data_IF_070577016563
#
_entry.id   IF_070577016563
#
_cell.length_a   1.000
_cell.length_b   1.000
_cell.length_c   1.000
_cell.angle_alpha   90.00
_cell.angle_beta   90.00
_cell.angle_gamma   90.00
#
_symmetry.space_group_name_H-M   'P 1'
#
loop_
_entity.id
_entity.type
_entity.pdbx_description
1 polymer ?
#
# COMPACT_ATOMS: atom_id res chain seq x y z
N UNK A 1 2.19 7.55 15.39
CA UNK A 1 2.64 5.75 15.95
C UNK A 1 2.91 5.90 17.60
N UNK A 2 2.74 4.68 18.35
CA UNK A 2 4.01 4.68 19.49
C UNK A 2 4.85 4.26 18.81
N UNK A 3 5.87 4.40 19.08
CA UNK A 3 7.02 4.65 19.14
C UNK A 3 7.62 2.51 19.30
N UNK A 4 6.63 2.04 20.18
CA UNK A 4 7.21 0.13 19.51
C UNK A 4 6.31 -0.15 19.07
N UNK A 5 4.82 0.36 18.67
CA UNK A 5 4.21 -0.45 17.39
C UNK A 5 5.08 -0.20 15.99
N UNK A 6 5.40 1.24 15.73
CA UNK A 6 6.54 0.87 14.65
C UNK A 6 7.87 -0.19 14.69
N UNK A 7 8.34 0.28 15.70
CA UNK A 7 9.87 -0.45 15.86
C UNK A 7 9.33 -2.33 15.99
N UNK A 8 7.93 -2.90 16.27
CA UNK A 8 7.58 -4.17 16.04
C UNK A 8 7.48 -4.32 14.68
N UNK A 9 6.92 -3.76 13.70
CA UNK A 9 6.62 -3.68 12.13
C UNK A 9 7.22 -3.61 11.57
N UNK A 10 8.70 -2.40 12.07
CA UNK A 10 9.83 -2.45 10.76
C UNK A 10 11.34 -3.83 11.48
N UNK A 11 11.46 -4.11 12.71
CA UNK A 11 11.70 -5.12 13.13
C UNK A 11 11.09 -6.84 13.07
N UNK A 12 9.71 -6.73 12.89
CA UNK A 12 9.36 -7.99 12.17
C UNK A 12 9.34 -8.35 10.66
N UNK A 13 9.33 -7.05 10.14
CA UNK A 13 9.66 -7.00 8.70
C UNK A 13 11.10 -7.58 8.07
N UNK A 14 11.64 -7.09 9.17
CA UNK A 14 13.45 -7.48 8.86
C UNK A 14 13.83 -8.39 9.06
N UNK A 15 13.42 -9.24 9.86
CA UNK A 15 13.34 -10.15 10.44
C UNK A 15 12.90 -11.33 9.50
N UNK A 16 11.65 -11.31 9.31
CA UNK A 16 11.15 -12.36 8.13
C UNK A 16 11.22 -12.11 6.82
N UNK A 17 11.73 -10.93 6.32
CA UNK A 17 11.77 -10.25 4.86
C UNK A 17 11.81 -11.52 3.84
N UNK A 18 13.28 -12.34 3.95
CA UNK A 18 12.89 -13.63 3.03
C UNK A 18 12.02 -14.58 2.67
N UNK A 19 11.52 -15.23 4.14
CA UNK A 19 10.02 -15.94 4.51
C UNK A 19 9.16 -15.48 3.82
N UNK A 20 8.97 -13.89 4.16
CA UNK A 20 7.81 -13.20 3.09
C UNK A 20 7.69 -13.13 1.92
N UNK A 21 8.89 -12.94 1.15
CA UNK A 21 8.90 -12.96 -0.03
C UNK A 21 8.63 -14.23 -0.72
N UNK A 22 8.91 -15.43 0.21
CA UNK A 22 8.86 -16.46 -1.24
C UNK A 22 6.83 -16.54 -0.82
N UNK A 23 5.89 -15.85 0.09
CA UNK A 23 4.70 -15.78 -0.05
C UNK A 23 3.84 -15.14 -0.97
N UNK A 24 4.61 -14.06 -1.76
CA UNK A 24 4.33 -13.28 -2.80
C UNK A 24 3.85 -14.01 -4.20
N UNK A 25 3.01 -13.89 -4.48
CA UNK A 25 2.59 -14.66 -5.72
C UNK A 25 2.53 -13.24 -6.87
N UNK A 26 3.70 -13.34 -7.82
CA UNK A 26 3.54 -12.41 -8.93
C UNK A 26 2.69 -12.47 -9.90
N UNK A 27 2.01 -13.27 -10.19
CA UNK A 27 1.15 -13.95 -10.66
C UNK A 27 -0.90 -13.33 -10.23
N UNK A 28 -0.43 -13.11 -9.26
CA UNK A 28 -1.83 -12.99 -8.51
C UNK A 28 -2.92 -11.86 -9.10
N UNK A 29 -3.76 -12.94 -9.89
CA UNK A 29 -5.06 -12.42 -10.69
C UNK A 29 -5.64 -11.26 -9.93
N UNK A 30 -5.98 -11.64 -8.98
CA UNK A 30 -6.88 -9.54 -8.12
C UNK A 30 -5.55 -8.68 -8.32
N UNK A 31 -4.76 -8.78 -7.91
CA UNK A 31 -3.54 -7.86 -7.91
C UNK A 31 -3.01 -7.23 -9.26
N UNK A 32 -3.09 -8.01 -10.17
CA UNK A 32 -2.36 -7.82 -11.41
C UNK A 32 -3.80 -7.21 -12.22
N UNK A 33 -4.78 -7.18 -12.41
CA UNK A 33 -6.05 -7.09 -12.42
C UNK A 33 -6.57 -5.78 -12.13
N UNK A 34 -6.03 -5.32 -10.44
CA UNK A 34 -6.32 -4.25 -10.17
C UNK A 34 -5.38 -2.91 -10.50
N UNK A 35 -3.88 -3.44 -10.71
CA UNK A 35 -2.70 -3.20 -11.41
C UNK A 35 -3.10 -2.20 -13.06
N UNK A 36 -3.77 -3.18 -13.56
CA UNK A 36 -4.54 -3.16 -14.84
C UNK A 36 -5.26 -1.63 -15.00
N UNK A 37 -6.69 -1.26 -13.90
CA UNK A 37 -7.32 -1.03 -13.97
C UNK A 37 -6.60 0.71 -13.66
N UNK A 38 -5.83 0.42 -12.80
CA UNK A 38 -5.07 1.81 -12.39
C UNK A 38 -4.52 2.38 -13.81
N UNK A 39 -3.64 1.66 -14.15
CA UNK A 39 -2.89 1.71 -15.76
C UNK A 39 -3.53 2.38 -16.55
N UNK A 40 -4.98 1.93 -16.92
CA UNK A 40 -5.51 3.07 -18.08
C UNK A 40 -6.17 4.24 -17.37
N UNK A 41 -5.74 4.45 -16.29
CA UNK A 41 -5.94 6.03 -15.64
C UNK A 41 -4.66 6.46 -16.16
N UNK A 42 -3.68 6.29 -15.83
CA UNK A 42 -2.71 6.95 -15.46
C UNK A 42 -1.44 7.26 -17.25
N UNK A 43 -1.12 8.30 -17.57
CA UNK A 43 -0.37 9.05 -18.79
C UNK A 43 1.01 8.22 -18.49
N UNK A 44 1.41 7.95 -19.63
CA UNK A 44 2.81 7.48 -20.02
C UNK A 44 4.02 8.23 -18.68
N UNK A 45 4.98 7.29 -18.27
CA UNK A 45 5.94 7.50 -17.58
C UNK A 45 5.48 8.48 -15.70
N UNK A 46 4.13 7.70 -15.98
CA UNK A 46 3.62 8.28 -14.36
C UNK A 46 4.43 7.96 -13.33
N UNK A 47 4.37 8.94 -12.40
CA UNK A 47 5.08 9.16 -11.05
C UNK A 47 4.12 8.16 -10.25
N UNK A 48 4.49 7.30 -9.93
CA UNK A 48 3.28 6.12 -8.85
C UNK A 48 4.61 6.21 -7.68
N UNK A 49 3.90 6.79 -6.36
CA UNK A 49 4.01 6.31 -5.06
C UNK A 49 3.99 4.53 -4.45
N UNK A 50 4.53 4.04 -4.23
CA UNK A 50 4.28 2.62 -3.47
C UNK A 50 4.25 2.78 -1.72
N UNK A 51 3.43 2.61 -1.16
CA UNK A 51 3.82 3.37 0.51
C UNK A 51 3.26 1.57 1.04
N UNK A 52 4.46 0.87 1.38
CA UNK A 52 4.92 -0.66 1.95
C UNK A 52 4.99 -1.01 0.79
N UNK A 53 5.88 -0.94 0.20
CA UNK A 53 6.71 -1.26 -1.34
C UNK A 53 7.12 -3.05 -1.04
N UNK A 54 7.67 -2.93 0.34
CA UNK A 54 8.10 -4.53 0.70
C UNK A 54 9.35 -4.98 -0.21
N UNK A 55 9.61 -5.88 -1.15
CA UNK A 55 10.61 -6.46 -1.44
C UNK A 55 9.78 -5.64 -2.87
N UNK A 56 9.41 -4.85 -3.51
CA UNK A 56 9.36 -4.55 -4.40
C UNK A 56 8.39 -5.46 -5.63
N UNK A 57 7.91 -6.67 -5.28
CA UNK A 57 7.00 -7.48 -5.99
C UNK A 57 6.25 -8.02 -5.17
N UNK A 58 5.19 -7.91 -5.97
CA UNK A 58 5.12 -7.95 -7.43
C UNK A 58 4.53 -6.87 -7.92
N UNK A 59 4.22 -5.84 -6.84
CA UNK A 59 3.51 -4.13 -7.40
C UNK A 59 4.34 -3.30 -7.96
N UNK A 60 5.46 -3.00 -6.84
CA UNK A 60 6.66 -2.13 -7.81
C UNK A 60 7.00 -2.56 -8.96
N UNK A 61 7.61 -3.84 -9.21
CA UNK A 61 7.80 -4.48 -10.34
C UNK A 61 7.45 -4.23 -11.38
N UNK A 62 6.11 -4.80 -11.23
CA UNK A 62 4.81 -4.59 -12.63
C UNK A 62 4.81 -3.35 -13.02
N UNK A 63 4.54 -2.24 -11.85
CA UNK A 63 4.91 -0.80 -12.28
C UNK A 63 5.55 -0.20 -13.16
N UNK A 64 7.46 -0.63 -12.76
CA UNK A 64 8.14 -0.28 -13.35
C UNK A 64 8.60 -1.02 -14.77
N UNK A 65 7.87 -2.23 -14.65
CA UNK A 65 8.34 -2.76 -16.33
C UNK A 65 7.34 -2.44 -17.49
N UNK A 66 6.20 -1.61 -17.03
CA UNK A 66 5.27 -0.75 -17.80
C UNK A 66 5.82 0.72 -17.87
N UNK A 67 7.35 1.09 -17.50
CA UNK A 67 7.63 2.13 -17.51
C UNK A 67 7.18 3.42 -17.08
N UNK A 68 6.52 3.43 -15.79
CA UNK A 68 6.69 4.12 -14.71
C UNK A 68 7.39 4.47 -13.42
N UNK A 69 7.25 5.68 -13.65
CA UNK A 69 8.74 5.89 -12.28
C UNK A 69 7.87 5.74 -11.01
N UNK A 70 8.41 4.97 -10.23
CA UNK A 70 8.36 4.18 -9.15
C UNK A 70 9.29 4.54 -7.87
N UNK A 71 8.46 5.43 -7.15
CA UNK A 71 9.02 5.61 -5.64
C UNK A 71 8.72 4.35 -4.71
N UNK A 72 9.12 3.44 -3.86
CA UNK A 72 8.81 3.09 -2.96
C UNK A 72 9.44 3.29 -1.71
N UNK A 73 8.21 3.23 -0.67
CA UNK A 73 8.77 3.82 0.39
C UNK A 73 8.51 2.58 1.19
N UNK A 74 9.02 2.28 2.37
CA UNK A 74 8.83 1.07 3.52
C UNK A 74 9.66 1.34 4.91
N UNK A 75 9.58 0.90 5.84
CA UNK A 75 10.35 0.90 6.90
C UNK A 75 11.19 0.18 7.25
N UNK A 76 11.00 -1.23 6.61
CA UNK A 76 12.10 -2.41 6.79
C UNK A 76 13.00 -2.26 5.87
N UNK A 77 14.44 -1.78 6.47
CA UNK A 77 15.82 -1.88 5.92
C UNK A 77 15.98 -3.59 4.88
N UNK A 78 16.01 -4.17 5.23
CA UNK A 78 15.68 -5.72 4.73
C UNK A 78 15.06 -6.14 3.51
N UNK A 79 13.77 -5.67 3.39
CA UNK A 79 12.51 -5.65 2.60
C UNK A 79 13.22 -4.60 1.63
N UNK A 80 13.63 -3.41 1.57
CA UNK A 80 14.18 -2.34 0.54
C UNK A 80 15.44 -2.69 0.01
N UNK A 81 16.55 -3.50 0.37
CA UNK A 81 17.73 -4.44 -0.11
C UNK A 81 17.24 -5.57 -1.16
N UNK A 82 16.12 -5.85 -0.46
CA UNK A 82 15.14 -7.10 -1.40
C UNK A 82 14.54 -6.13 -2.52
N UNK A 83 13.90 -4.86 -2.83
CA UNK A 83 13.37 -4.21 -3.29
C UNK A 83 14.32 -3.55 -4.34
N UNK A 84 15.78 -2.91 -4.18
CA UNK A 84 16.56 -2.39 -5.13
C UNK A 84 17.24 -3.05 -5.64
N UNK A 85 17.45 -5.07 -5.52
CA UNK A 85 17.75 -6.18 -6.20
C UNK A 85 16.28 -6.74 -7.20
N UNK A 86 15.38 -6.74 -7.01
CA UNK A 86 14.45 -7.11 -7.42
C UNK A 86 13.96 -6.14 -8.86
N UNK A 87 13.82 -4.67 -8.04
CA UNK A 87 13.58 -3.35 -9.33
C UNK A 87 14.56 -2.35 -9.27
N UNK A 88 16.06 -2.55 -9.94
CA UNK A 88 17.04 -1.47 -9.85
C UNK A 88 16.84 0.07 -10.60
N UNK A 89 15.73 -0.42 -11.14
CA UNK A 89 15.52 1.33 -11.58
C UNK A 89 13.83 2.48 -11.01
N UNK A 90 13.80 1.21 -9.75
CA UNK A 90 12.54 2.09 -8.73
C UNK A 90 13.71 3.19 -7.64
N UNK A 91 13.45 3.55 -7.00
CA UNK A 91 13.83 4.70 -6.26
C UNK A 91 12.97 4.25 -4.70
N UNK A 92 13.99 3.93 -3.48
CA UNK A 92 13.61 3.25 -2.52
C UNK A 92 13.78 4.37 -1.47
N UNK A 93 13.23 4.66 -0.76
CA UNK A 93 13.31 5.36 0.61
C UNK A 93 12.64 4.43 2.23
N UNK A 94 13.92 4.97 3.07
CA UNK A 94 13.49 3.74 4.14
C UNK A 94 12.77 5.18 4.85
N UNK A 95 11.72 5.22 5.09
CA UNK A 95 10.78 5.57 6.13
C UNK A 95 9.10 5.01 6.31
N UNK A 96 8.72 5.85 7.65
CA UNK A 96 7.69 5.72 8.07
C UNK A 96 6.66 6.34 7.09
N UNK A 97 5.41 5.40 6.27
CA UNK A 97 4.39 6.57 5.37
C UNK A 97 3.47 7.20 6.65
N UNK A 98 3.54 7.47 7.83
CA UNK A 98 3.10 8.43 8.30
C UNK A 98 3.89 9.63 8.52
N UNK A 99 4.83 9.25 8.91
CA UNK A 99 6.11 10.34 8.61
C UNK A 99 6.49 11.20 7.71
N UNK A 100 6.59 10.57 6.82
CA UNK A 100 7.28 11.05 4.79
C UNK A 100 6.32 12.32 4.87
N UNK A 101 7.45 12.84 3.94
CA UNK A 101 6.44 14.18 3.75
C UNK A 101 7.51 14.56 2.08
N UNK A 102 6.16 14.35 1.11
CA UNK A 102 6.15 15.15 -0.06
C UNK A 102 5.68 15.89 -0.30
N UNK A 103 6.03 16.42 -1.78
CA UNK A 103 5.22 17.96 -2.13
C UNK A 103 4.27 17.58 -2.69
N UNK A 104 2.94 18.86 -2.37
CA UNK A 104 1.81 18.54 -3.19
C UNK A 104 1.44 18.31 -4.51
N UNK A 105 0.88 17.54 -4.92
CA UNK A 105 0.55 17.48 -6.18
C UNK A 105 2.10 16.45 -7.13
N UNK A 106 2.60 15.58 -6.39
CA UNK A 106 3.87 14.80 -7.08
C UNK A 106 3.56 13.57 -7.20
N UNK A 107 2.33 12.91 -7.56
CA UNK A 107 2.34 11.56 -8.10
C UNK A 107 0.83 11.44 -8.64
N UNK A 108 1.32 11.07 -10.13
CA UNK A 108 -0.18 10.39 -10.62
C UNK A 108 -1.02 9.30 -10.06
N UNK A 109 0.08 8.30 -9.35
CA UNK A 109 -1.04 7.59 -8.54
C UNK A 109 -0.27 7.33 -7.14
N UNK A 110 -0.72 6.76 -6.23
CA UNK A 110 -0.58 5.98 -5.05
C UNK A 110 -1.09 4.97 -5.08
N UNK A 111 0.08 3.57 -4.53
CA UNK A 111 -0.73 2.16 -4.16
C UNK A 111 -0.03 2.19 -3.00
N UNK A 112 -1.09 1.32 -2.38
CA UNK A 112 -0.75 0.60 -0.97
C UNK A 112 -1.32 -0.69 -0.76
N UNK A 113 -0.54 -1.98 -1.39
CA UNK A 113 -0.85 -3.07 -0.99
C UNK A 113 -0.45 -3.53 0.43
N UNK A 114 -1.78 -4.36 1.21
CA UNK A 114 -1.57 -4.91 2.76
C UNK A 114 -0.70 -4.49 3.36
N UNK A 115 -0.42 -2.61 3.43
CA UNK A 115 0.54 -1.95 4.38
C UNK A 115 0.01 -1.13 5.11
N UNK A 116 -1.26 -0.60 4.85
CA UNK A 116 -1.82 0.27 5.77
C UNK A 116 -2.54 -0.32 6.85
N UNK A 117 -2.28 -1.35 6.92
CA UNK A 117 -3.22 -2.51 8.12
C UNK A 117 -1.94 -2.33 9.22
N UNK A 118 -1.12 -2.21 8.85
CA UNK A 118 0.23 -2.08 9.89
C UNK A 118 0.54 -0.54 10.61
N UNK A 119 -0.27 0.40 10.22
CA UNK A 119 -0.29 1.72 10.50
C UNK A 119 -1.45 1.36 11.76
N UNK A 120 -1.05 2.43 12.92
CA UNK A 120 -2.30 2.30 14.11
C UNK A 120 -3.59 3.34 13.39
N UNK A 121 -4.64 3.06 13.38
CA UNK A 121 -6.12 3.26 12.92
C UNK A 121 -6.76 4.74 13.28
N UNK A 122 -6.08 4.65 14.54
CA UNK A 122 -6.07 6.54 14.67
C UNK A 122 -5.33 7.04 13.87
N UNK A 123 -4.59 6.95 12.82
CA UNK A 123 -3.60 7.55 11.96
C UNK A 123 -3.84 7.47 10.74
N UNK A 124 -4.87 6.32 10.13
CA UNK A 124 -5.20 6.23 8.87
C UNK A 124 -5.98 7.98 7.94
N UNK A 125 -6.82 8.78 8.65
CA UNK A 125 -7.58 9.22 8.27
C UNK A 125 -6.43 10.44 7.99
N UNK A 126 -5.60 11.05 8.98
CA UNK A 126 -4.24 11.60 8.46
C UNK A 126 -3.45 11.14 7.58
N UNK A 127 -3.13 9.82 7.27
CA UNK A 127 -2.08 9.48 6.20
C UNK A 127 -2.95 9.31 5.16
N UNK A 128 -4.56 9.49 4.98
CA UNK A 128 -5.42 9.19 3.68
C UNK A 128 -5.96 10.97 3.19
N UNK A 129 -5.44 11.76 3.98
CA UNK A 129 -5.59 13.24 3.73
C UNK A 129 -3.61 13.61 3.45
N UNK A 130 -3.06 12.92 3.79
CA UNK A 130 -1.52 13.13 2.87
C UNK A 130 -1.25 12.69 1.36
N UNK A 131 -1.96 11.33 1.23
CA UNK A 131 -1.93 10.55 0.31
C UNK A 131 -2.78 11.75 -0.92
N UNK A 132 -3.99 12.23 -0.33
CA UNK A 132 -4.64 12.96 -1.17
C UNK A 132 -4.02 14.22 -1.71
N UNK A 133 -3.58 14.95 -0.85
CA UNK A 133 -2.67 16.01 -0.82
C UNK A 133 -1.54 15.46 -1.72
N UNK A 134 -0.71 14.49 -1.74
CA UNK A 134 0.44 13.87 -2.90
C UNK A 134 0.37 13.75 -4.16
N UNK A 135 -1.32 13.49 -4.38
CA UNK A 135 -1.91 13.34 -5.87
C UNK A 135 -1.71 14.55 -6.44
N UNK A 136 -1.53 14.54 -7.81
CA UNK A 136 -1.90 15.36 -8.97
C UNK A 136 -3.95 15.23 -8.87
N UNK A 137 -4.05 16.49 -9.13
CA UNK A 137 -5.96 16.60 -9.83
C UNK A 137 -6.18 15.78 -10.80
N UNK A 138 -7.20 14.67 -10.35
CA UNK A 138 -7.12 13.24 -11.44
C UNK A 138 -6.12 12.13 -11.10
N UNK A 139 -5.03 11.91 -10.10
CA UNK A 139 -4.31 11.13 -9.73
C UNK A 139 -4.98 10.12 -8.37
N UNK A 140 -4.81 9.12 -8.77
CA UNK A 140 -5.39 8.19 -8.20
C UNK A 140 -4.99 7.35 -6.99
N UNK A 141 -5.66 6.54 -6.09
CA UNK A 141 -5.19 5.77 -4.79
C UNK A 141 -6.14 4.37 -5.55
N UNK A 142 -4.81 3.44 -5.66
CA UNK A 142 -5.20 2.05 -5.50
C UNK A 142 -4.61 0.96 -4.11
N UNK A 143 -5.78 0.94 -3.39
CA UNK A 143 -5.53 0.20 -2.20
C UNK A 143 -5.72 -1.28 -1.49
N UNK A 144 -5.62 -2.19 -1.11
CA UNK A 144 -5.96 -3.11 -0.02
C UNK A 144 -6.13 -2.23 1.57
N UNK A 145 -7.49 -2.76 1.79
CA UNK A 145 -7.74 -2.57 3.03
C UNK A 145 -8.39 -3.86 3.81
N UNK A 146 -9.11 -3.41 4.70
CA UNK A 146 -10.06 -4.47 5.35
C UNK A 146 -11.10 -4.53 5.47
N UNK A 147 -11.98 -5.32 5.74
CA UNK A 147 -13.47 -5.90 5.51
C UNK A 147 -13.87 -5.74 7.44
N UNK A 148 -12.72 -6.34 8.29
CA UNK A 148 -13.43 -6.56 9.59
C UNK A 148 -12.39 -5.58 10.56
N UNK A 149 -13.05 -5.31 11.30
CA UNK A 149 -12.12 -4.41 12.47
C UNK A 149 -11.57 -5.28 13.32
N UNK A 150 -10.12 -4.73 13.93
CA UNK A 150 -9.21 -5.91 14.33
C UNK A 150 -8.06 -4.77 14.99
N UNK A 151 -7.33 -4.77 16.06
CA UNK A 151 -6.38 -4.59 16.90
C UNK A 151 -5.88 -5.71 17.74
N UNK A 152 -4.54 -5.81 17.21
CA UNK A 152 -3.54 -6.98 17.79
C UNK A 152 -2.74 -6.85 17.57
N UNK A 153 -1.77 -8.00 18.14
CA UNK A 153 -0.43 -8.59 18.26
C UNK A 153 -0.57 -9.93 17.90
N UNK A 154 0.00 -10.30 17.19
CA UNK A 154 0.85 -11.78 17.34
C UNK A 154 2.32 -11.79 17.38
N UNK A 155 2.36 -12.67 18.69
CA UNK A 155 3.82 -13.31 19.13
C UNK A 155 4.94 -13.81 18.04
N UNK A 156 4.19 -14.43 17.24
CA UNK A 156 4.95 -15.20 16.06
C UNK A 156 4.28 -15.34 15.26
N UNK A 157 4.22 -14.59 14.76
CA UNK A 157 3.29 -14.54 12.99
C UNK A 157 3.84 -15.85 12.09
N UNK A 158 2.84 -16.44 11.79
CA UNK A 158 3.34 -17.94 10.44
C UNK A 158 3.97 -18.69 11.04
N UNK A 159 4.40 -18.35 12.22
CA UNK A 159 5.93 -19.70 12.67
C UNK A 159 7.08 -18.89 12.36
N UNK A 160 7.28 -17.55 12.25
CA UNK A 160 8.93 -17.26 11.48
C UNK A 160 9.50 -16.37 12.34
N UNK A 161 8.97 -16.22 13.47
CA UNK A 161 9.87 -16.47 14.82
C UNK A 161 9.55 -14.63 15.02
N UNK A 162 8.86 -13.86 14.17
CA UNK A 162 8.56 -12.70 14.42
C UNK A 162 7.38 -11.96 15.06
N UNK A 163 7.23 -11.16 15.93
CA UNK A 163 5.99 -10.37 16.38
C UNK A 163 5.64 -9.44 15.14
N UNK A 164 4.56 -9.27 15.32
CA UNK A 164 3.31 -8.47 14.28
C UNK A 164 2.14 -8.14 14.46
N UNK A 165 2.04 -6.53 14.07
CA UNK A 165 0.85 -6.05 14.80
C UNK A 165 0.16 -5.74 13.70
N UNK A 166 -1.28 -5.70 14.04
CA UNK A 166 -2.21 -5.61 12.86
C UNK A 166 -3.32 -3.88 13.49
N UNK A 167 -4.06 -3.14 12.98
CA UNK A 167 -4.62 -2.27 13.49
C UNK A 167 -5.59 -1.42 12.55
N UNK A 168 -6.70 -1.86 12.29
CA UNK A 168 -7.36 -1.49 11.03
C UNK A 168 -8.87 -1.66 11.52
N UNK A 169 -9.61 -0.40 10.58
CA UNK A 169 -11.28 -0.78 10.27
C UNK A 169 -11.97 -1.65 9.34
N UNK A 170 -13.38 -1.64 9.73
CA UNK A 170 -14.00 -2.45 8.72
C UNK A 170 -14.14 -1.55 7.34
N UNK A 171 -14.90 -2.21 6.38
CA UNK A 171 -15.17 -1.82 5.48
C UNK A 171 -15.72 -0.23 5.22
N UNK A 172 -16.68 -0.25 6.15
CA UNK A 172 -17.79 0.72 5.72
C UNK A 172 -17.14 2.37 6.87
N UNK A 173 -16.08 2.02 7.57
CA UNK A 173 -15.13 3.23 8.19
C UNK A 173 -14.11 3.72 7.07
N UNK A 174 -13.66 2.13 6.34
CA UNK A 174 -12.32 2.68 5.50
C UNK A 174 -13.15 3.39 4.39
N UNK A 175 -14.31 2.72 3.91
CA UNK A 175 -15.11 3.69 2.82
C UNK A 175 -15.25 5.15 3.17
N UNK A 176 -15.70 5.75 4.44
CA UNK A 176 -16.37 6.71 5.19
C UNK A 176 -14.79 7.72 4.74
N UNK A 177 -13.47 7.19 5.80
CA UNK A 177 -12.35 7.54 5.71
C UNK A 177 -11.80 7.86 4.68
N UNK A 178 -11.77 7.23 3.72
CA UNK A 178 -11.41 7.51 1.98
C UNK A 178 -12.04 9.03 1.64
N UNK A 179 -13.51 8.77 2.17
CA UNK A 179 -14.49 10.30 1.15
C UNK A 179 -14.26 11.13 2.09
N UNK A 180 -14.19 11.31 3.34
CA UNK A 180 -13.97 12.28 3.93
C UNK A 180 -12.05 13.02 4.06
N UNK A 181 -11.56 11.93 3.50
CA UNK A 181 -10.07 12.46 2.91
C UNK A 181 -10.03 13.16 1.52
N UNK A 182 -11.30 13.12 1.29
CA UNK A 182 -11.41 14.06 -0.27
C UNK A 182 -11.30 12.88 -1.89
N UNK A 183 -11.39 11.86 -1.48
CA UNK A 183 -11.46 10.78 -2.98
C UNK A 183 -12.89 10.55 -3.18
N UNK A 184 -13.23 10.47 -4.72
CA UNK A 184 -14.05 9.88 -5.08
C UNK A 184 -13.62 8.24 -5.50
N UNK A 185 -14.79 7.47 -4.76
CA UNK A 185 -14.94 6.14 -5.09
C UNK A 185 -14.97 5.37 -6.01
N UNK A 186 -14.13 4.84 -7.21
CA UNK A 186 -14.72 4.14 -8.33
C UNK A 186 -14.98 2.69 -7.84
N UNK A 187 -14.29 2.26 -7.22
CA UNK A 187 -14.83 1.19 -5.90
C UNK A 187 -14.30 0.49 -4.76
N UNK A 188 -14.89 0.21 -4.41
CA UNK A 188 -14.19 -0.23 -3.13
C UNK A 188 -15.30 -2.18 -2.37
N UNK A 189 -14.40 -2.56 -2.83
CA UNK A 189 -14.88 -4.11 -3.28
C UNK A 189 -14.23 -5.03 -2.59
N UNK A 190 -15.25 -5.81 -1.80
CA UNK A 190 -14.05 -6.86 -1.19
C UNK A 190 -14.13 -8.28 -2.15
N UNK A 191 -12.78 -8.42 -2.52
CA UNK A 191 -12.60 -9.86 -3.27
C UNK A 191 -11.48 -10.56 -2.56
N UNK A 192 -11.81 -12.03 -2.46
CA UNK A 192 -11.39 -13.23 -1.82
C UNK A 192 -10.45 -13.97 -2.08
N UNK A 193 -9.39 -14.35 -1.96
CA UNK A 193 -7.99 -14.81 -2.66
C UNK A 193 -7.89 -16.16 -1.36
N UNK A 194 -7.50 -16.95 -1.78
CA UNK A 194 -6.31 -17.77 -0.87
C UNK A 194 -5.14 -17.71 -0.48
N UNK A 195 -5.31 -17.09 0.98
CA UNK A 195 -4.26 -16.74 1.60
C UNK A 195 -2.88 -17.45 1.88
N UNK A 196 -2.29 -17.83 3.16
CA UNK A 196 -1.05 -18.60 3.74
C UNK A 196 -1.72 -20.10 3.78
N UNK A 197 -1.31 -20.89 3.46
CA UNK A 197 -1.78 -22.39 3.68
C UNK A 197 -3.10 -22.79 2.76
N UNK A 198 -4.22 -23.05 3.35
CA UNK A 198 -5.70 -23.79 2.65
C UNK A 198 -6.96 -22.57 3.56
N UNK A 199 -6.61 -21.24 3.83
CA UNK A 199 -7.14 -20.05 4.56
C UNK A 199 -7.72 -19.74 3.25
N UNK A 200 -8.89 -18.79 3.18
CA UNK A 200 -8.94 -17.23 2.57
C UNK A 200 -9.04 -16.27 2.99
N UNK A 201 -8.72 -15.74 2.41
CA UNK A 201 -8.38 -13.97 2.88
C UNK A 201 -9.17 -13.37 1.92
N UNK A 202 -9.92 -12.37 2.61
CA UNK A 202 -10.58 -11.10 2.27
C UNK A 202 -10.43 -9.79 2.21
N UNK A 203 -10.18 -9.13 1.62
CA UNK A 203 -9.67 -7.82 0.86
C UNK A 203 -10.52 -6.80 0.61
N UNK A 204 -10.38 -5.36 1.34
CA UNK A 204 -11.07 -4.38 0.60
C UNK A 204 -10.44 -3.87 -0.74
N UNK A 205 -10.26 -4.29 -1.52
CA UNK A 205 -9.85 -3.90 -3.04
C UNK A 205 -10.59 -2.44 -3.13
N UNK A 206 -9.63 -1.07 -2.99
CA UNK A 206 -10.18 0.33 -3.36
C UNK A 206 -9.73 0.73 -4.43
N UNK A 207 -10.18 1.31 -5.42
CA UNK A 207 -9.82 2.69 -6.30
C UNK A 207 -10.69 3.67 -6.05
N UNK A 208 -9.56 4.48 -6.18
CA UNK A 208 -10.36 5.87 -5.66
C UNK A 208 -9.45 7.40 -6.48
N UNK A 209 -9.93 8.09 -6.79
CA UNK A 209 -9.69 9.00 -7.61
C UNK A 209 -9.46 10.94 -6.91
N UNK A 210 -8.62 11.44 -7.04
CA UNK A 210 -8.65 13.01 -6.82
C UNK A 210 -9.14 13.60 -7.65
N UNK A 211 -10.17 14.62 -7.36
CA UNK A 211 -10.93 15.45 -8.45
C UNK A 211 -10.11 16.07 -9.45
N UNK A 212 -10.17 16.06 -10.40
CA UNK A 212 -9.37 16.80 -11.86
C UNK A 212 -9.82 18.43 -11.53
N UNK A 213 -8.98 19.52 -11.84
CA UNK A 213 -9.40 20.69 -11.50
C UNK A 213 -10.02 20.45 -12.98
N UNK A 214 -11.78 21.35 -12.84
CA UNK A 214 -11.77 21.78 -13.74
C UNK A 214 -11.71 22.58 -14.85
N UNK A 215 -11.32 22.26 -15.89
CA UNK A 215 -11.08 22.81 -17.12
C UNK A 215 -11.52 24.55 -16.82
N UNK A 216 -11.14 25.18 -16.54
CA UNK A 216 -11.24 26.53 -17.00
C UNK A 216 -11.13 27.23 -18.80
N UNK A 217 -12.45 26.90 -19.18
CA UNK A 217 -12.67 27.12 -20.53
C UNK A 217 -12.59 28.81 -20.82
#
# INVERSE_FOLDING_TARGET
MSEAHRRTVESGYDQMAEEYLTTKDPEDPLALGALEDLALLLPSEAAVLDLGCGAGVPVTRWLADRGFAVTGVDVSAKQLELARTNVPEGTFLKADMTEVVFAPESFDAVVAFHSIIHVPRTEHPTLLRSVHRWLEPGGALLATMTVVDYEGCDEDWEGWGAPMVWSHYDKNANVAMLRDAGFEIRYAEPRTSRGTGDETETWLWVLGSKRSREGTT
#
